data_IF_474334120609
#
_entry.id   IF_474334120609
#
_cell.length_a   1.000
_cell.length_b   1.000
_cell.length_c   1.000
_cell.angle_alpha   90.00
_cell.angle_beta   90.00
_cell.angle_gamma   90.00
#
_symmetry.space_group_name_H-M   'P 1'
#
loop_
_entity.id
_entity.type
_entity.pdbx_description
1 polymer ?
#
# COMPACT_ATOMS: atom_id res chain seq x y z
N UNK A 1 -14.83 -27.62 14.50
CA UNK A 1 -15.27 -27.80 13.18
C UNK A 1 -13.62 -27.27 12.25
N UNK A 2 -13.41 -28.14 11.56
CA UNK A 2 -12.10 -28.32 10.95
C UNK A 2 -12.27 -26.57 9.85
N UNK A 3 -11.60 -25.45 10.21
CA UNK A 3 -11.40 -24.75 8.86
C UNK A 3 -10.80 -25.00 8.05
N UNK A 4 -11.84 -25.19 6.50
CA UNK A 4 -11.38 -25.93 4.90
C UNK A 4 -9.95 -25.31 4.99
N UNK A 5 -9.17 -26.13 4.78
CA UNK A 5 -7.96 -26.24 3.96
C UNK A 5 -7.64 -25.12 2.84
N UNK A 6 -8.31 -24.53 2.08
CA UNK A 6 -8.16 -23.57 1.04
C UNK A 6 -8.47 -22.03 1.62
N UNK A 7 -8.89 -21.48 2.52
CA UNK A 7 -8.88 -19.80 2.93
C UNK A 7 -7.37 -19.64 3.72
N UNK A 8 -6.51 -18.30 3.01
CA UNK A 8 -5.26 -17.96 3.30
C UNK A 8 -5.77 -16.77 4.24
N UNK A 9 -6.44 -15.83 3.68
CA UNK A 9 -6.75 -14.53 4.16
C UNK A 9 -8.09 -14.16 4.48
N UNK A 10 -8.67 -13.31 5.59
CA UNK A 10 -9.73 -12.78 5.53
C UNK A 10 -9.54 -11.47 5.68
N UNK A 11 -10.28 -10.55 5.22
CA UNK A 11 -10.81 -9.09 5.73
C UNK A 11 -12.04 -9.01 5.35
N UNK A 12 -12.25 -7.68 6.55
CA UNK A 12 -13.08 -7.61 7.94
C UNK A 12 -13.58 -6.03 7.76
N UNK A 13 -12.00 -5.33 7.91
CA UNK A 13 -12.45 -4.09 7.81
C UNK A 13 -13.29 -3.39 6.90
N UNK A 14 -12.39 -3.17 5.47
CA UNK A 14 -12.54 -2.16 4.88
C UNK A 14 -13.77 -3.01 3.83
N UNK A 15 -13.56 -4.27 3.37
CA UNK A 15 -14.05 -4.94 2.81
C UNK A 15 -14.49 -6.31 3.42
N UNK A 16 -15.60 -7.22 2.99
CA UNK A 16 -15.96 -8.46 3.96
C UNK A 16 -15.64 -8.93 2.62
N UNK A 17 -14.51 -10.42 2.61
CA UNK A 17 -13.64 -10.75 1.43
C UNK A 17 -12.80 -11.91 2.39
N UNK A 18 -12.16 -12.82 1.17
CA UNK A 18 -11.47 -13.36 1.72
C UNK A 18 -10.28 -14.14 0.68
N UNK A 19 -9.28 -14.67 0.84
CA UNK A 19 -8.14 -15.06 -0.51
C UNK A 19 -7.88 -16.73 -0.01
N UNK A 20 -8.20 -17.53 -1.16
CA UNK A 20 -8.28 -19.20 -1.13
C UNK A 20 -7.86 -19.55 -1.89
N UNK A 21 -7.03 -20.38 -1.89
CA UNK A 21 -6.19 -21.88 -3.19
C UNK A 21 -7.92 -22.87 -3.36
N UNK A 22 -8.60 -22.77 -4.24
CA UNK A 22 -9.65 -22.90 -5.42
C UNK A 22 -9.28 -23.58 -6.57
N UNK A 23 -9.21 -24.58 -7.36
CA UNK A 23 -9.56 -24.84 -8.49
C UNK A 23 -10.98 -23.74 -9.39
N UNK A 24 -10.56 -23.96 -10.62
CA UNK A 24 -11.21 -23.12 -11.50
C UNK A 24 -12.46 -23.55 -11.51
N UNK A 25 -13.53 -25.19 -11.35
CA UNK A 25 -14.70 -25.25 -10.99
C UNK A 25 -15.31 -24.84 -9.47
N UNK A 26 -14.01 -24.72 -9.08
CA UNK A 26 -14.67 -24.20 -7.14
C UNK A 26 -14.71 -23.00 -7.42
N UNK A 27 -13.76 -22.17 -8.10
CA UNK A 27 -13.72 -20.71 -7.76
C UNK A 27 -15.39 -20.43 -8.66
N UNK A 28 -15.95 -20.82 -10.29
CA UNK A 28 -16.94 -20.43 -10.57
C UNK A 28 -18.29 -21.09 -9.57
N UNK A 29 -17.90 -21.99 -8.94
CA UNK A 29 -19.09 -22.99 -8.01
C UNK A 29 -18.97 -21.08 -7.02
N UNK A 30 -17.96 -20.93 -6.37
CA UNK A 30 -18.06 -20.32 -5.80
C UNK A 30 -19.23 -18.35 -5.89
N UNK A 31 -18.51 -18.28 -7.20
CA UNK A 31 -19.09 -16.98 -7.97
C UNK A 31 -20.66 -16.78 -8.03
N UNK A 32 -21.52 -18.21 -7.53
CA UNK A 32 -22.74 -18.09 -7.63
C UNK A 32 -23.10 -18.48 -6.50
N UNK A 33 -22.81 -18.04 -5.68
CA UNK A 33 -23.11 -18.10 -4.16
C UNK A 33 -24.05 -16.96 -3.59
N UNK A 34 -24.96 -17.31 -3.05
CA UNK A 34 -25.28 -15.74 -2.07
C UNK A 34 -24.50 -15.21 -1.78
N UNK A 35 -24.65 -13.71 -1.26
CA UNK A 35 -23.75 -13.15 -0.93
C UNK A 35 -22.03 -13.00 -1.25
N UNK A 36 -21.66 -13.64 -2.59
CA UNK A 36 -20.58 -13.32 -2.80
C UNK A 36 -20.58 -12.28 -4.40
N UNK A 37 -19.91 -11.02 -3.95
CA UNK A 37 -19.94 -10.32 -5.06
C UNK A 37 -19.65 -10.23 -6.37
N UNK A 38 -17.95 -10.91 -6.26
CA UNK A 38 -17.09 -11.11 -7.56
C UNK A 38 -15.88 -12.24 -6.54
N UNK A 39 -15.56 -13.42 -8.05
CA UNK A 39 -14.83 -14.13 -7.49
C UNK A 39 -13.30 -14.09 -8.41
N UNK A 40 -12.33 -13.78 -8.32
CA UNK A 40 -11.29 -12.99 -9.72
C UNK A 40 -9.88 -13.80 -9.16
N UNK A 41 -8.65 -14.44 -10.01
CA UNK A 41 -8.25 -14.83 -9.30
C UNK A 41 -6.66 -14.07 -8.92
N UNK A 42 -6.21 -14.33 -7.64
CA UNK A 42 -4.62 -13.67 -7.02
C UNK A 42 -3.27 -12.98 -8.41
N UNK A 43 -3.40 -12.18 -8.43
CA UNK A 43 -2.42 -11.88 -9.38
C UNK A 43 -0.83 -11.21 -8.87
N UNK A 44 -0.11 -11.64 -8.82
CA UNK A 44 1.40 -10.75 -8.05
C UNK A 44 1.34 -9.76 -9.19
N UNK A 45 2.17 -8.56 -8.62
CA UNK A 45 2.39 -7.22 -9.03
C UNK A 45 3.96 -7.36 -9.37
N UNK A 46 4.50 -6.99 -10.54
CA UNK A 46 5.73 -6.73 -10.76
C UNK A 46 6.07 -5.21 -10.69
N UNK A 47 7.33 -5.18 -10.26
CA UNK A 47 7.79 -3.64 -10.31
C UNK A 47 7.97 -3.00 -10.98
N UNK A 48 7.15 -1.27 -11.39
CA UNK A 48 7.19 -1.51 -12.67
C UNK A 48 8.21 0.01 -12.88
N UNK A 49 8.52 0.74 -11.85
CA UNK A 49 10.16 1.81 -12.15
C UNK A 49 10.76 1.38 -10.56
N UNK A 50 11.78 1.98 -10.70
CA UNK A 50 12.61 2.70 -9.56
C UNK A 50 13.03 4.17 -9.96
N UNK A 51 12.62 4.40 -10.78
CA UNK A 51 13.54 5.93 -11.38
C UNK A 51 12.23 6.90 -11.62
N UNK A 52 11.02 6.93 -10.44
CA UNK A 52 9.53 8.01 -10.55
C UNK A 52 9.57 9.12 -11.26
N UNK A 53 10.59 10.01 -11.17
CA UNK A 53 11.26 11.19 -11.72
C UNK A 53 10.79 11.17 -13.47
N UNK A 54 11.84 10.46 -14.11
CA UNK A 54 11.75 9.85 -15.29
C UNK A 54 10.51 8.79 -16.13
N UNK A 55 10.00 8.28 -15.18
CA UNK A 55 8.61 7.35 -14.92
C UNK A 55 7.52 8.38 -15.48
N UNK A 56 7.25 9.45 -14.50
CA UNK A 56 5.88 10.68 -14.90
C UNK A 56 6.51 11.81 -16.00
N UNK A 57 7.83 11.43 -16.95
CA UNK A 57 8.08 12.97 -16.99
C UNK A 57 8.36 14.23 -16.85
N UNK A 58 8.68 14.37 -15.48
CA UNK A 58 9.05 15.27 -14.12
C UNK A 58 10.76 15.62 -14.61
N UNK A 59 10.66 17.15 -14.55
CA UNK A 59 12.08 18.02 -14.52
C UNK A 59 13.08 17.42 -13.30
N UNK A 60 14.39 17.73 -13.24
CA UNK A 60 14.76 17.98 -12.07
C UNK A 60 14.74 19.26 -11.17
N UNK A 61 14.14 20.49 -12.47
CA UNK A 61 14.00 21.60 -11.53
C UNK A 61 12.26 22.10 -11.58
N UNK A 62 12.32 22.14 -10.10
CA UNK A 62 10.47 22.80 -10.10
C UNK A 62 10.76 23.63 -9.23
N UNK A 63 9.83 24.81 -9.75
CA UNK A 63 9.94 25.91 -8.40
C UNK A 63 9.16 25.32 -7.65
N UNK A 64 9.22 25.59 -6.20
CA UNK A 64 8.30 25.49 -5.41
C UNK A 64 7.47 26.68 -4.50
N UNK A 65 6.41 25.79 -4.21
CA UNK A 65 5.02 26.42 -3.85
C UNK A 65 4.47 25.86 -2.26
N UNK A 66 3.76 26.70 -1.74
CA UNK A 66 3.51 26.38 -0.74
C UNK A 66 1.95 25.10 -0.28
N UNK A 67 1.91 24.81 -1.80
CA UNK A 67 0.61 23.65 -1.82
C UNK A 67 1.34 22.64 -2.01
N UNK A 68 2.32 22.44 -1.79
CA UNK A 68 3.06 21.36 -1.53
C UNK A 68 3.43 20.65 -0.26
N UNK A 69 2.72 21.58 0.72
CA UNK A 69 2.44 20.96 2.39
C UNK A 69 1.00 20.91 2.23
N UNK A 70 1.17 20.59 3.97
CA UNK A 70 0.34 19.57 4.38
C UNK A 70 -0.64 18.30 3.52
N UNK A 71 0.20 17.54 2.90
CA UNK A 71 -0.34 16.25 2.21
C UNK A 71 0.06 14.94 2.77
N UNK A 72 -0.94 14.24 2.62
CA UNK A 72 -0.44 12.41 3.31
C UNK A 72 -0.09 11.86 1.96
N UNK A 73 1.02 10.85 1.74
CA UNK A 73 1.36 10.68 0.59
C UNK A 73 1.50 9.14 1.15
N UNK A 74 0.47 7.77 0.58
CA UNK A 74 0.28 6.27 1.07
C UNK A 74 1.22 5.81 -0.10
N UNK A 75 2.18 5.36 0.39
CA UNK A 75 3.25 4.49 -1.06
C UNK A 75 3.24 2.97 -0.62
N UNK A 76 2.71 2.33 -0.95
CA UNK A 76 2.64 0.86 -1.08
C UNK A 76 3.63 -0.07 -1.90
N UNK A 77 4.87 0.10 -1.75
CA UNK A 77 5.98 -0.85 -2.37
C UNK A 77 6.80 -1.67 -1.29
N UNK A 78 7.85 -1.89 -2.18
CA UNK A 78 8.59 -3.10 -1.53
C UNK A 78 9.42 -2.51 -0.24
N UNK A 79 9.48 -0.95 0.26
CA UNK A 79 10.00 -0.59 1.34
C UNK A 79 10.86 0.87 0.69
N UNK A 80 11.24 1.68 1.65
CA UNK A 80 12.46 2.54 1.75
C UNK A 80 13.93 2.47 2.14
N UNK A 81 14.42 3.32 2.00
CA UNK A 81 15.60 3.54 2.69
C UNK A 81 15.50 4.49 3.81
N UNK A 82 15.44 4.57 5.39
CA UNK A 82 14.80 5.79 5.70
C UNK A 82 16.21 6.47 6.45
N UNK A 83 17.50 5.78 6.20
CA UNK A 83 19.16 6.36 6.38
C UNK A 83 19.25 7.18 4.73
N UNK A 84 18.67 7.31 4.24
CA UNK A 84 18.38 8.25 3.26
C UNK A 84 18.61 9.80 3.67
N UNK A 85 20.00 10.50 2.72
CA UNK A 85 20.06 11.99 3.09
C UNK A 85 18.30 12.74 2.77
N UNK A 86 17.61 11.63 1.50
CA UNK A 86 16.19 12.68 0.81
C UNK A 86 15.40 12.40 1.58
N UNK A 87 15.30 11.81 2.75
CA UNK A 87 14.32 11.51 4.11
C UNK A 87 14.83 12.51 5.73
N UNK A 88 15.50 13.56 5.47
CA UNK A 88 15.90 14.34 6.38
C UNK A 88 14.87 15.19 6.72
N UNK A 89 14.34 15.12 7.86
CA UNK A 89 13.41 16.71 8.02
C UNK A 89 14.15 17.85 8.56
N UNK A 90 15.29 17.84 8.46
CA UNK A 90 16.00 19.19 8.45
C UNK A 90 15.36 20.28 7.69
N UNK A 91 14.79 21.55 7.92
CA UNK A 91 13.79 22.23 7.31
C UNK A 91 12.70 22.34 7.36
N UNK A 92 12.60 21.14 7.79
CA UNK A 92 10.66 21.22 7.28
C UNK A 92 9.99 21.43 8.37
N UNK A 93 8.73 21.63 8.73
CA UNK A 93 7.63 21.76 9.77
C UNK A 93 7.23 20.28 10.04
N UNK A 94 6.52 20.22 11.44
CA UNK A 94 6.15 18.87 11.57
C UNK A 94 5.27 18.22 10.91
N UNK A 95 4.70 17.50 10.66
CA UNK A 95 3.85 15.95 9.79
C UNK A 95 2.15 17.04 9.83
N UNK A 96 1.79 16.60 8.73
CA UNK A 96 0.29 17.34 8.91
C UNK A 96 -0.40 17.33 9.88
N UNK A 97 -0.88 17.78 10.86
CA UNK A 97 -2.31 18.12 12.01
C UNK A 97 -3.33 16.18 11.71
N UNK A 98 -3.54 16.37 10.65
CA UNK A 98 -4.60 15.72 9.83
C UNK A 98 -3.99 14.09 9.93
N UNK A 99 -3.04 13.87 9.79
CA UNK A 99 -1.87 12.50 10.09
C UNK A 99 -2.37 11.65 11.35
N UNK A 100 -2.93 10.93 12.07
CA UNK A 100 -3.20 9.67 12.73
C UNK A 100 -2.48 8.47 12.54
N UNK A 101 -1.81 7.93 11.98
CA UNK A 101 -0.98 7.00 11.51
C UNK A 101 0.22 7.43 12.90
N UNK A 102 1.18 5.79 13.37
CA UNK A 102 2.18 5.82 13.84
C UNK A 102 3.29 5.51 13.11
N UNK A 103 4.68 5.81 13.50
CA UNK A 103 5.95 5.27 12.98
C UNK A 103 6.36 4.06 13.97
N UNK A 104 6.41 3.11 13.15
CA UNK A 104 6.69 1.83 13.49
C UNK A 104 8.32 1.31 13.46
N UNK A 105 9.39 2.51 14.14
CA UNK A 105 10.91 2.36 13.37
C UNK A 105 11.56 1.23 14.59
N UNK A 106 11.88 0.46 14.19
CA UNK A 106 12.72 -0.85 15.45
C UNK A 106 14.48 -0.28 14.86
N UNK A 107 14.63 0.01 13.88
CA UNK A 107 16.40 0.29 14.09
C UNK A 107 16.70 1.87 12.99
N UNK A 108 15.26 2.60 13.31
CA UNK A 108 16.00 4.13 12.47
C UNK A 108 15.00 5.04 12.98
N UNK A 109 15.06 6.36 12.91
CA UNK A 109 14.77 7.28 14.05
C UNK A 109 13.60 7.90 12.78
N UNK A 110 12.26 8.04 13.20
CA UNK A 110 11.05 8.94 12.82
C UNK A 110 11.44 10.57 12.64
N UNK A 111 11.01 10.96 11.69
CA UNK A 111 10.64 12.20 11.58
C UNK A 111 10.10 13.15 12.11
N UNK A 112 10.29 14.16 12.73
CA UNK A 112 9.20 14.80 14.08
C UNK A 112 8.58 16.26 13.27
#
# INVERSE_FOLDING_TARGET
GQEPKSIIQYYKRSFGGFVANLTKEEAYKMAGLDGVVTVFPNKERHLLTTKSWSFIGMTEYIERNYYESDIVIGVIDTGIWPESASFSDIGFSPPPAKWNGTCNASNFSCNK
#
